data_IF_675311937938
#
_entry.id   IF_675311937938
#
_cell.length_a   1.000
_cell.length_b   1.000
_cell.length_c   1.000
_cell.angle_alpha   90.00
_cell.angle_beta   90.00
_cell.angle_gamma   90.00
#
_symmetry.space_group_name_H-M   'P 1'
#
loop_
_entity.id
_entity.type
_entity.pdbx_description
1 polymer ?
#
# COMPACT_ATOMS: atom_id res chain seq x y z
N UNK A 1 43.73 -39.00 -31.64
CA UNK A 1 42.45 -38.32 -31.95
C UNK A 1 41.19 -39.04 -30.77
N UNK A 2 41.91 -38.22 -29.47
CA UNK A 2 41.42 -38.93 -27.91
C UNK A 2 40.60 -37.70 -27.03
N UNK A 3 41.29 -36.27 -27.44
CA UNK A 3 41.08 -34.81 -26.86
C UNK A 3 39.81 -34.40 -26.45
N UNK A 4 39.10 -34.58 -27.60
CA UNK A 4 38.17 -33.68 -27.83
C UNK A 4 36.48 -34.15 -26.99
N UNK A 5 36.42 -35.19 -26.65
CA UNK A 5 35.52 -35.74 -26.46
C UNK A 5 35.23 -35.64 -24.41
N UNK A 6 36.56 -35.33 -24.07
CA UNK A 6 36.00 -34.72 -22.50
C UNK A 6 35.42 -33.12 -21.99
N UNK A 7 35.24 -32.10 -23.23
CA UNK A 7 35.28 -30.91 -23.18
C UNK A 7 33.53 -31.40 -23.48
N UNK A 8 32.74 -32.26 -23.76
CA UNK A 8 31.57 -32.16 -24.32
C UNK A 8 30.52 -32.63 -23.15
N UNK A 9 30.99 -33.00 -22.19
CA UNK A 9 29.77 -33.47 -20.97
C UNK A 9 29.93 -32.27 -20.00
N UNK A 10 31.36 -31.06 -20.01
CA UNK A 10 30.99 -30.23 -18.79
C UNK A 10 30.18 -29.03 -19.30
N UNK A 11 29.38 -29.09 -20.31
CA UNK A 11 29.04 -27.73 -20.38
C UNK A 11 27.00 -28.16 -20.59
N UNK A 12 26.96 -29.61 -20.61
CA UNK A 12 25.88 -30.01 -20.11
C UNK A 12 24.98 -29.64 -18.40
N UNK A 13 26.19 -29.78 -18.12
CA UNK A 13 26.00 -29.79 -16.64
C UNK A 13 25.64 -28.27 -16.27
N UNK A 14 25.73 -27.01 -16.93
CA UNK A 14 25.98 -25.82 -16.54
C UNK A 14 24.00 -25.21 -16.79
N UNK A 15 23.33 -25.98 -18.07
CA UNK A 15 22.32 -25.31 -18.72
C UNK A 15 21.40 -26.15 -17.88
N UNK A 16 21.37 -26.61 -16.82
CA UNK A 16 19.72 -27.21 -16.10
C UNK A 16 19.98 -26.56 -14.68
N UNK A 17 20.31 -25.24 -14.22
CA UNK A 17 19.58 -24.02 -13.55
C UNK A 17 17.99 -24.19 -14.09
N UNK A 18 16.80 -25.15 -13.85
CA UNK A 18 15.67 -25.20 -13.67
C UNK A 18 15.63 -23.48 -12.99
N UNK A 19 15.38 -22.41 -13.49
CA UNK A 19 14.83 -21.07 -13.00
C UNK A 19 13.60 -21.46 -12.45
N UNK A 20 13.28 -21.94 -11.06
CA UNK A 20 12.19 -21.71 -10.12
C UNK A 20 11.68 -20.33 -10.69
N UNK A 21 10.57 -20.80 -11.29
CA UNK A 21 9.94 -19.95 -11.41
C UNK A 21 8.61 -19.83 -9.98
N UNK A 22 9.41 -19.72 -8.89
CA UNK A 22 8.77 -18.96 -8.16
C UNK A 22 7.92 -18.39 -7.93
N UNK A 23 6.67 -18.30 -8.19
CA UNK A 23 5.87 -17.08 -8.25
C UNK A 23 5.70 -16.32 -6.59
N UNK A 24 6.47 -15.36 -6.62
CA UNK A 24 6.58 -14.40 -5.36
C UNK A 24 5.29 -14.32 -5.15
N UNK A 25 4.51 -14.91 -4.45
CA UNK A 25 3.20 -14.42 -3.93
C UNK A 25 3.35 -13.31 -2.64
N UNK A 26 3.20 -11.79 -3.15
CA UNK A 26 3.29 -11.05 -1.93
C UNK A 26 2.81 -11.83 -0.81
N UNK A 27 2.73 -11.82 -0.06
CA UNK A 27 2.05 -11.90 1.34
C UNK A 27 1.51 -11.08 1.69
N UNK A 28 0.25 -11.10 2.11
CA UNK A 28 -0.14 -9.79 3.03
C UNK A 28 -1.05 -8.58 1.89
N UNK A 29 -1.26 -9.12 0.59
CA UNK A 29 -1.91 -7.87 -0.30
C UNK A 29 -3.68 -7.89 0.30
N UNK A 30 -4.15 -8.80 0.78
CA UNK A 30 -5.18 -8.80 1.60
C UNK A 30 -5.48 -8.05 2.92
N UNK A 31 -4.35 -7.30 3.45
CA UNK A 31 -4.31 -6.81 4.86
C UNK A 31 -4.54 -5.65 5.13
N UNK A 32 -5.76 -5.07 5.90
CA UNK A 32 -6.13 -3.77 5.86
C UNK A 32 -5.27 -2.60 5.72
N UNK A 33 -4.67 -1.90 4.93
CA UNK A 33 -3.32 -0.73 4.84
C UNK A 33 -4.51 0.54 5.11
N UNK A 34 -3.32 1.25 6.41
CA UNK A 34 -4.21 2.46 7.12
C UNK A 34 -3.97 3.63 5.52
N UNK A 35 -3.27 3.97 5.28
CA UNK A 35 -3.39 5.19 3.65
C UNK A 35 -4.78 5.02 2.70
N UNK A 36 -5.39 3.21 2.57
CA UNK A 36 -6.50 2.64 2.07
C UNK A 36 -7.55 3.26 2.83
N UNK A 37 -7.94 3.74 3.92
CA UNK A 37 -8.54 3.69 5.17
C UNK A 37 -9.60 4.87 4.59
N UNK A 38 -10.73 5.00 5.29
CA UNK A 38 -11.65 6.42 4.97
C UNK A 38 -11.06 7.40 6.28
N UNK A 39 -10.56 7.03 7.12
CA UNK A 39 -10.44 7.89 8.07
C UNK A 39 -8.95 7.74 8.32
N UNK A 40 -8.00 7.67 7.36
CA UNK A 40 -7.08 7.98 7.32
C UNK A 40 -6.85 9.21 6.86
N UNK A 41 -5.70 10.22 7.22
CA UNK A 41 -5.46 11.76 7.12
C UNK A 41 -3.72 11.56 6.36
N UNK A 42 -3.50 12.08 5.29
CA UNK A 42 -2.52 11.64 5.13
C UNK A 42 -1.86 13.09 5.58
N UNK A 43 -0.47 12.64 6.00
CA UNK A 43 0.41 14.21 6.47
C UNK A 43 0.39 15.32 5.23
N UNK A 44 0.11 16.65 5.54
CA UNK A 44 0.30 17.59 4.98
C UNK A 44 1.64 18.27 5.29
N UNK A 45 2.53 18.24 4.30
CA UNK A 45 4.05 18.93 4.49
C UNK A 45 3.79 20.49 4.78
N UNK A 46 3.75 21.39 5.67
CA UNK A 46 3.64 22.54 5.32
C UNK A 46 4.57 23.58 4.87
N UNK A 47 5.60 22.76 4.59
CA UNK A 47 7.02 23.67 4.29
C UNK A 47 7.56 22.82 3.11
N UNK A 48 8.04 23.49 2.40
CA UNK A 48 8.96 23.29 0.72
C UNK A 48 10.40 22.28 1.00
N UNK A 49 11.09 23.06 2.33
CA UNK A 49 12.43 22.26 2.44
C UNK A 49 12.34 21.21 3.62
N UNK A 50 11.13 20.77 4.02
CA UNK A 50 11.01 20.14 4.77
C UNK A 50 11.06 18.09 4.36
N UNK A 51 11.84 17.18 4.73
CA UNK A 51 12.18 16.15 3.97
C UNK A 51 10.21 15.98 4.13
N UNK A 52 10.42 14.85 2.76
CA UNK A 52 9.10 14.65 2.18
C UNK A 52 8.56 13.63 3.63
N UNK A 53 7.08 14.05 3.82
CA UNK A 53 6.43 13.06 5.03
C UNK A 53 6.07 11.63 3.96
N UNK A 54 6.15 10.67 4.84
CA UNK A 54 6.44 9.47 4.79
C UNK A 54 4.44 9.66 5.54
N UNK A 55 3.48 8.78 4.46
CA UNK A 55 2.47 8.94 4.87
C UNK A 55 2.11 7.51 5.46
N UNK A 56 2.86 7.02 4.83
CA UNK A 56 2.79 5.16 5.79
C UNK A 56 3.13 5.41 7.45
N UNK A 57 3.83 6.38 7.77
CA UNK A 57 4.76 6.47 8.92
C UNK A 57 3.53 7.56 10.00
N UNK A 58 3.66 8.96 9.04
CA UNK A 58 3.38 10.15 9.60
C UNK A 58 1.86 10.59 9.34
N UNK A 59 1.07 10.07 8.62
CA UNK A 59 -0.34 9.97 9.17
C UNK A 59 -1.20 9.85 9.85
N UNK A 60 -2.45 10.36 9.89
CA UNK A 60 -3.26 10.35 11.37
C UNK A 60 -4.49 9.54 10.76
N UNK A 61 -4.90 8.98 11.80
CA UNK A 61 -6.30 8.39 12.00
C UNK A 61 -7.28 9.28 12.46
N UNK A 62 -8.42 9.96 11.45
CA UNK A 62 -9.32 10.67 12.17
C UNK A 62 -10.39 10.13 12.93
N UNK A 63 -10.82 8.42 13.26
CA UNK A 63 -11.12 7.90 14.32
C UNK A 63 -10.65 8.05 15.66
N UNK A 64 -9.38 8.66 15.73
CA UNK A 64 -8.83 8.06 17.03
C UNK A 64 -8.03 9.54 17.37
N UNK A 65 -8.04 9.99 18.64
CA UNK A 65 -7.68 11.92 19.06
C UNK A 65 -8.52 11.90 20.07
N UNK A 66 -7.66 13.19 21.13
CA UNK A 66 -8.23 13.82 21.62
C UNK A 66 -8.62 15.29 21.26
N UNK A 67 -10.23 15.23 22.15
CA UNK A 67 -10.59 16.73 22.17
C UNK A 67 -10.00 17.40 23.30
N UNK A 68 -9.73 19.06 22.91
CA UNK A 68 -9.34 19.75 23.88
C UNK A 68 -10.70 20.12 24.14
N UNK A 69 -10.95 19.96 25.68
CA UNK A 69 -12.29 20.70 26.31
C UNK A 69 -12.53 22.04 25.87
N UNK A 70 -11.18 23.16 26.03
CA UNK A 70 -10.95 24.49 26.30
C UNK A 70 -10.83 24.77 24.74
N UNK A 71 -10.15 24.76 23.88
CA UNK A 71 -9.76 24.77 22.46
C UNK A 71 -10.19 24.73 21.71
N UNK A 72 -11.42 23.23 21.78
CA UNK A 72 -12.26 22.54 21.06
C UNK A 72 -11.36 22.00 19.79
N UNK A 73 -9.73 22.03 20.06
CA UNK A 73 -8.76 21.05 19.05
C UNK A 73 -8.85 19.94 19.30
N UNK A 74 -8.75 18.68 17.79
CA UNK A 74 -8.77 17.85 17.74
C UNK A 74 -7.45 17.14 17.72
N UNK A 75 -6.68 16.67 18.22
CA UNK A 75 -5.22 16.35 18.20
C UNK A 75 -5.77 14.35 17.75
N UNK A 76 -5.37 14.34 16.57
CA UNK A 76 -5.37 12.79 16.02
C UNK A 76 -4.06 11.85 16.30
N UNK A 77 -4.31 10.61 16.61
CA UNK A 77 -3.25 9.89 16.70
C UNK A 77 -2.90 9.03 15.13
N UNK A 78 -1.72 9.54 15.41
CA UNK A 78 -0.74 8.72 14.69
C UNK A 78 -1.39 7.15 14.23
N UNK A 79 -1.46 7.18 12.91
CA UNK A 79 -2.37 6.01 12.18
C UNK A 79 -1.26 4.44 12.63
N UNK A 80 0.15 4.59 12.31
CA UNK A 80 0.94 3.86 13.12
C UNK A 80 0.69 3.44 14.69
N UNK A 81 0.30 4.31 15.09
CA UNK A 81 0.24 3.72 16.73
C UNK A 81 -0.90 3.05 17.01
N UNK A 82 -2.06 3.82 16.22
CA UNK A 82 -3.41 2.89 16.53
C UNK A 82 -3.16 1.55 15.85
N UNK A 83 -2.41 1.33 14.88
CA UNK A 83 -2.09 -0.18 14.86
C UNK A 83 -1.38 -0.63 16.07
N UNK A 84 -0.28 -0.51 16.41
CA UNK A 84 0.43 -1.08 17.16
C UNK A 84 -0.37 -0.88 18.90
N UNK A 85 -1.17 -0.16 19.28
CA UNK A 85 -1.88 -0.03 20.10
C UNK A 85 -3.12 -1.23 20.38
N UNK A 86 -3.57 -1.41 19.32
CA UNK A 86 -4.59 -2.63 18.94
C UNK A 86 -6.06 -1.95 18.65
N UNK A 87 -5.83 0.01 18.71
CA UNK A 87 -6.87 0.81 18.55
C UNK A 87 -7.63 0.15 17.27
N UNK A 88 -6.86 0.37 16.21
CA UNK A 88 -7.17 -0.57 14.36
C UNK A 88 -7.08 -2.26 14.74
N UNK A 89 -5.66 -1.98 15.76
CA UNK A 89 -5.06 -3.83 15.27
C UNK A 89 -4.86 -3.98 14.36
N UNK A 90 -4.28 -5.24 13.94
CA UNK A 90 -3.30 -6.04 12.95
C UNK A 90 -4.76 -6.70 12.00
N UNK A 91 -5.89 -6.79 12.46
CA UNK A 91 -7.05 -7.24 11.84
C UNK A 91 -8.01 -6.04 11.39
N UNK A 92 -7.34 -4.93 11.58
CA UNK A 92 -8.05 -3.29 11.34
C UNK A 92 -9.78 -3.55 11.79
N UNK A 93 -9.85 -3.72 12.92
CA UNK A 93 -11.36 -3.81 13.41
C UNK A 93 -12.40 -2.29 12.60
N UNK A 94 -11.42 -1.57 13.34
CA UNK A 94 -12.66 -0.45 12.55
C UNK A 94 -12.16 0.37 11.02
N UNK A 95 -11.73 -0.95 10.35
CA UNK A 95 -10.84 -0.53 8.91
C UNK A 95 -12.33 -0.28 7.53
N UNK A 96 -12.35 0.37 7.17
CA UNK A 96 -13.11 0.60 6.05
C UNK A 96 -12.40 1.23 4.70
N UNK A 97 -12.68 0.64 3.99
CA UNK A 97 -11.74 1.02 2.01
C UNK A 97 -12.15 1.86 1.69
N UNK A 98 -11.49 3.14 1.16
CA UNK A 98 -11.71 3.87 0.70
C UNK A 98 -12.51 3.42 -0.88
N UNK A 99 -13.23 4.39 -1.30
CA UNK A 99 -14.12 3.28 -2.33
C UNK A 99 -13.15 4.00 -3.48
N UNK A 100 -12.49 3.63 -4.31
CA UNK A 100 -11.74 3.31 -5.45
C UNK A 100 -12.11 4.65 -6.34
N UNK A 101 -11.31 5.75 -6.59
CA UNK A 101 -11.65 6.54 -7.58
C UNK A 101 -12.25 6.12 -8.93
N UNK A 102 -13.82 5.89 -9.45
CA UNK A 102 -14.16 5.22 -10.27
C UNK A 102 -13.36 5.56 -11.31
N UNK A 103 -11.94 4.77 -11.98
CA UNK A 103 -11.42 5.21 -13.50
C UNK A 103 -13.03 5.64 -14.71
N UNK A 104 -13.11 6.56 -13.95
CA UNK A 104 -13.73 7.62 -14.99
C UNK A 104 -12.56 7.79 -16.77
N UNK A 105 -13.16 6.26 -17.11
CA UNK A 105 -12.59 6.05 -18.83
C UNK A 105 -12.75 7.21 -19.37
N UNK A 106 -11.28 7.95 -19.71
CA UNK A 106 -11.99 9.12 -20.56
C UNK A 106 -12.38 9.22 -21.86
N UNK A 107 -13.38 9.53 -21.75
CA UNK A 107 -14.27 9.07 -22.93
C UNK A 107 -15.78 8.53 -22.20
N UNK A 108 -16.30 8.82 -21.71
CA UNK A 108 -18.07 8.62 -21.80
C UNK A 108 -18.04 9.89 -20.71
N UNK A 109 -18.87 10.60 -21.24
CA UNK A 109 -19.65 11.86 -21.04
C UNK A 109 -21.23 11.65 -20.25
N UNK A 110 -21.73 11.89 -19.03
CA UNK A 110 -22.80 11.97 -18.75
C UNK A 110 -24.21 12.09 -19.77
N UNK A 111 -23.57 12.87 -20.65
CA UNK A 111 -24.43 13.77 -21.82
C UNK A 111 -25.12 12.32 -23.03
N UNK A 112 -24.56 11.23 -23.26
CA UNK A 112 -24.86 9.83 -23.89
C UNK A 112 -25.96 9.06 -23.15
N UNK A 113 -26.46 9.01 -22.17
CA UNK A 113 -27.36 8.62 -21.45
C UNK A 113 -29.03 9.06 -21.63
N UNK A 114 -29.18 10.60 -22.21
CA UNK A 114 -30.17 10.91 -22.34
C UNK A 114 -30.88 11.39 -23.87
N UNK A 115 -30.28 10.10 -24.73
CA UNK A 115 -30.98 10.13 -26.32
C UNK A 115 -31.14 8.39 -26.36
N UNK A 116 -32.25 8.04 -26.58
CA UNK A 116 -32.96 7.10 -27.13
C UNK A 116 -33.61 5.83 -26.62
#
# INVERSE_FOLDING_TARGET
MYRYRVYIEMYKFILNRCFSTEKTFIRNTRLPVCSKCIYFMEHTNNYPYDFMPNDALDGKCKKFGEKSLVTGEILYDLARTCRMEDKCGNVGRYYIEKPRPQQICPGLYPSDILKG
#
